data_IF_811014728756
#
_entry.id   IF_811014728756
#
_cell.length_a   1.000
_cell.length_b   1.000
_cell.length_c   1.000
_cell.angle_alpha   90.00
_cell.angle_beta   90.00
_cell.angle_gamma   90.00
#
_symmetry.space_group_name_H-M   'P 1'
#
loop_
_entity.id
_entity.type
_entity.pdbx_description
1 polymer ?
#
# COMPACT_ATOMS: atom_id res chain seq x y z
N UNK A 1 -13.09 -11.07 11.67
CA UNK A 1 -12.29 -10.28 10.76
C UNK A 1 -11.50 -9.74 10.79
N UNK A 2 -10.20 -9.22 10.85
CA UNK A 2 -9.29 -8.07 11.41
C UNK A 2 -9.09 -7.04 10.55
N UNK A 3 -8.65 -7.53 8.78
CA UNK A 3 -8.49 -6.88 7.85
C UNK A 3 -8.65 -7.49 6.67
N UNK A 4 -9.04 -7.03 5.57
CA UNK A 4 -8.52 -7.70 3.98
C UNK A 4 -7.66 -6.55 3.19
N UNK A 5 -7.50 -7.31 2.33
CA UNK A 5 -6.75 -7.02 1.44
C UNK A 5 -7.49 -6.66 -0.40
N UNK A 6 -7.19 -5.14 -0.83
CA UNK A 6 -7.24 -4.72 -1.68
C UNK A 6 -6.19 -5.82 -2.98
N UNK A 7 -6.38 -6.23 -4.08
CA UNK A 7 -5.76 -7.24 -5.08
C UNK A 7 -5.75 -6.45 -6.51
N UNK A 8 -5.38 -5.88 -7.09
CA UNK A 8 -5.75 -5.23 -8.45
C UNK A 8 -6.26 -6.60 -9.28
N UNK A 9 -6.89 -6.02 -10.28
CA UNK A 9 -7.61 -7.10 -11.54
C UNK A 9 -7.46 -6.80 -12.64
N UNK A 10 -7.07 -6.53 -13.63
CA UNK A 10 -7.29 -6.28 -15.06
C UNK A 10 -8.35 -7.25 -15.75
N UNK A 11 -9.71 -6.67 -15.79
CA UNK A 11 -10.52 -7.50 -16.87
C UNK A 11 -10.25 -7.08 -18.25
N UNK A 12 -9.41 -7.76 -19.26
CA UNK A 12 -9.11 -7.11 -20.77
C UNK A 12 -10.64 -8.07 -21.25
N UNK A 13 -11.36 -6.98 -22.46
CA UNK A 13 -12.32 -7.69 -23.13
C UNK A 13 -12.06 -8.62 -23.63
N UNK A 14 -10.92 -9.15 -24.25
CA UNK A 14 -10.57 -10.07 -25.29
C UNK A 14 -9.82 -11.01 -24.13
N UNK A 15 -8.52 -10.94 -23.47
CA UNK A 15 -7.77 -11.80 -22.85
C UNK A 15 -8.46 -12.37 -21.35
N UNK A 16 -9.15 -11.34 -21.13
CA UNK A 16 -10.31 -11.93 -20.22
C UNK A 16 -9.36 -11.37 -18.66
N UNK A 17 -9.15 -12.03 -17.44
CA UNK A 17 -8.38 -12.13 -16.18
C UNK A 17 -6.99 -11.83 -16.71
N UNK A 18 -6.77 -10.42 -16.73
CA UNK A 18 -5.36 -10.74 -16.58
C UNK A 18 -5.00 -10.43 -15.07
N UNK A 19 -3.28 -11.61 -14.45
CA UNK A 19 -3.32 -11.17 -13.00
C UNK A 19 -2.42 -9.90 -12.68
N UNK A 20 -2.10 -9.45 -12.03
CA UNK A 20 -0.95 -8.25 -11.63
C UNK A 20 0.32 -8.80 -12.10
N UNK A 21 0.79 -9.69 -11.83
CA UNK A 21 2.09 -10.22 -12.22
C UNK A 21 2.36 -9.90 -13.47
N UNK A 22 1.63 -9.79 -14.44
CA UNK A 22 1.73 -9.44 -15.66
C UNK A 22 1.84 -8.44 -15.82
N UNK A 23 0.63 -7.22 -15.47
CA UNK A 23 0.52 -5.98 -15.45
C UNK A 23 1.09 -4.71 -14.83
N UNK A 24 1.80 -5.29 -13.42
CA UNK A 24 2.23 -4.43 -12.28
C UNK A 24 3.80 -4.20 -13.16
N UNK A 25 4.60 -5.28 -13.57
CA UNK A 25 6.14 -4.97 -14.06
C UNK A 25 6.38 -3.95 -15.29
N UNK A 26 5.10 -4.19 -16.16
CA UNK A 26 4.95 -3.27 -17.50
C UNK A 26 4.25 -1.72 -16.98
N UNK A 27 3.36 -1.57 -15.72
CA UNK A 27 2.84 -0.24 -15.16
C UNK A 27 4.07 0.23 -14.33
N UNK A 28 5.16 -0.22 -14.27
CA UNK A 28 6.35 0.25 -13.72
C UNK A 28 7.31 1.00 -14.54
N UNK A 29 7.72 0.18 -15.66
CA UNK A 29 8.29 0.88 -16.86
C UNK A 29 7.97 1.44 -17.58
N UNK A 30 6.83 1.75 -17.32
CA UNK A 30 6.00 2.95 -17.82
C UNK A 30 5.89 4.26 -17.19
N UNK A 31 5.60 4.15 -16.00
CA UNK A 31 5.26 5.12 -14.84
C UNK A 31 3.71 5.16 -14.54
N UNK A 32 3.03 4.12 -15.26
CA UNK A 32 1.27 4.06 -15.46
C UNK A 32 1.21 3.33 -13.91
N UNK A 33 2.23 2.94 -12.92
CA UNK A 33 1.90 2.32 -11.90
C UNK A 33 1.69 3.25 -10.63
N UNK A 34 2.04 4.68 -10.82
CA UNK A 34 1.58 6.08 -10.10
C UNK A 34 -0.15 5.83 -10.08
N UNK A 35 -0.46 6.63 -11.41
CA UNK A 35 -2.08 6.82 -11.69
C UNK A 35 -3.10 5.78 -11.05
N UNK A 36 -2.35 4.34 -11.50
CA UNK A 36 -3.01 3.25 -11.33
C UNK A 36 -3.01 3.14 -9.62
N UNK A 37 -1.69 2.98 -9.08
CA UNK A 37 -1.85 2.91 -7.77
C UNK A 37 -3.07 4.57 -6.69
N UNK A 38 -2.90 5.36 -7.34
CA UNK A 38 -3.56 6.11 -6.89
C UNK A 38 -5.09 6.31 -6.91
N UNK A 39 -5.64 5.67 -8.46
CA UNK A 39 -6.71 4.77 -8.41
C UNK A 39 -7.12 3.23 -6.95
N UNK A 40 -6.48 2.82 -7.24
CA UNK A 40 -6.31 1.58 -6.54
C UNK A 40 -6.57 1.94 -4.88
N UNK A 41 -5.84 2.88 -4.42
CA UNK A 41 -5.92 3.45 -3.28
C UNK A 41 -7.18 4.02 -3.03
N UNK A 42 -7.25 5.07 -3.91
CA UNK A 42 -9.12 5.34 -3.83
C UNK A 42 -10.50 5.04 -4.01
N UNK A 43 -10.00 3.82 -4.75
CA UNK A 43 -11.41 2.65 -4.93
C UNK A 43 -11.28 1.63 -3.19
N UNK A 44 -10.09 1.71 -2.81
CA UNK A 44 -10.16 0.67 -1.51
C UNK A 44 -10.78 2.06 -0.32
N UNK A 45 -10.19 2.95 -0.22
CA UNK A 45 -10.87 3.97 0.59
C UNK A 45 -12.56 4.36 0.43
N UNK A 46 -12.93 4.20 -0.97
CA UNK A 46 -14.09 4.30 -0.60
C UNK A 46 -15.11 2.99 -0.29
N UNK A 47 -13.92 1.72 -0.94
CA UNK A 47 -15.60 0.88 -0.63
C UNK A 47 -15.00 0.41 0.82
N UNK A 48 -14.06 0.71 1.76
CA UNK A 48 -14.07 0.73 3.26
C UNK A 48 -14.84 1.31 3.41
N UNK A 49 -14.74 2.59 3.23
CA UNK A 49 -16.27 4.01 3.89
C UNK A 49 -17.50 3.52 3.68
N UNK A 50 -17.77 3.17 2.37
CA UNK A 50 -19.07 2.69 2.16
C UNK A 50 -19.38 1.38 2.86
N UNK A 51 -18.79 0.23 2.89
CA UNK A 51 -18.94 -1.16 3.95
C UNK A 51 -19.21 0.03 5.39
N UNK A 52 -18.19 0.72 5.92
CA UNK A 52 -18.56 0.94 7.56
C UNK A 52 -19.95 2.23 7.47
N UNK A 53 -20.21 2.21 6.55
CA UNK A 53 -21.62 3.30 6.26
C UNK A 53 -22.82 2.37 5.84
N UNK A 54 -22.50 1.22 5.55
CA UNK A 54 -23.73 0.31 5.89
C UNK A 54 -23.77 -0.38 6.87
N UNK A 55 -23.00 -0.10 7.99
CA UNK A 55 -23.06 -0.55 9.68
C UNK A 55 -22.45 -1.73 9.19
N UNK A 56 -21.28 -2.51 8.48
CA UNK A 56 -20.35 -3.39 8.67
C UNK A 56 -19.18 -3.43 9.55
N UNK A 57 -18.65 -4.53 9.96
CA UNK A 57 -17.59 -4.33 10.99
C UNK A 57 -16.49 -3.12 10.27
N UNK A 58 -15.73 -2.56 11.18
CA UNK A 58 -14.55 -1.73 10.48
C UNK A 58 -13.38 -2.22 10.63
N UNK A 59 -12.92 -2.49 9.36
CA UNK A 59 -11.93 -4.03 9.47
C UNK A 59 -11.02 -2.82 8.26
N UNK A 60 -9.43 -3.15 8.61
CA UNK A 60 -8.72 -2.53 8.00
C UNK A 60 -8.22 -2.94 6.49
N UNK A 61 -8.15 -2.14 5.44
CA UNK A 61 -7.80 -2.49 4.40
C UNK A 61 -6.75 -2.13 4.12
N UNK A 62 -5.74 -3.50 3.36
CA UNK A 62 -4.69 -3.25 3.04
C UNK A 62 -4.15 -3.17 1.49
N UNK A 63 -3.62 -2.29 1.12
CA UNK A 63 -3.19 -1.78 0.15
C UNK A 63 -1.75 -2.19 -0.68
N UNK A 64 -1.35 -2.59 -1.85
CA UNK A 64 -0.07 -3.26 -1.96
C UNK A 64 0.75 -1.31 -3.12
N UNK A 65 1.91 -0.98 -2.39
CA UNK A 65 2.55 -0.09 -2.38
C UNK A 65 3.64 -0.88 -3.41
N UNK A 66 3.53 -0.19 -4.62
CA UNK A 66 5.64 -0.96 -5.58
C UNK A 66 6.16 0.47 -5.19
N UNK A 67 7.33 -0.24 -5.21
CA UNK A 67 8.76 0.74 -5.16
C UNK A 67 8.86 2.09 -5.60
N UNK A 68 8.01 1.62 -6.73
CA UNK A 68 8.17 3.54 -7.73
C UNK A 68 7.59 4.70 -7.22
N UNK A 69 6.03 3.91 -6.75
CA UNK A 69 5.04 4.78 -5.98
C UNK A 69 5.84 5.30 -4.69
N UNK A 70 6.24 4.13 -4.09
CA UNK A 70 6.95 4.39 -2.51
C UNK A 70 8.33 5.97 -3.01
N UNK A 71 8.77 5.63 -4.15
CA UNK A 71 9.81 6.44 -3.94
C UNK A 71 9.18 8.15 -4.84
N UNK A 72 8.01 7.84 -5.06
CA UNK A 72 7.26 9.58 -5.33
C UNK A 72 7.04 10.19 -4.54
N UNK A 73 7.52 11.54 -4.26
CA UNK A 73 7.71 12.60 -3.32
C UNK A 73 6.32 12.73 -3.05
N UNK A 74 5.61 12.12 -3.92
CA UNK A 74 4.01 13.03 -3.97
C UNK A 74 2.97 12.21 -3.00
N UNK A 75 3.52 11.33 -2.86
CA UNK A 75 3.04 9.61 -1.87
C UNK A 75 2.43 10.61 -0.66
N UNK A 76 3.24 10.96 0.20
CA UNK A 76 2.87 11.80 1.06
C UNK A 76 1.21 12.51 0.94
N UNK A 77 1.50 13.68 0.46
CA UNK A 77 0.56 14.51 -0.40
C UNK A 77 -0.61 13.74 -0.94
N UNK A 78 -0.84 12.93 -1.23
CA UNK A 78 -1.67 12.11 -2.25
C UNK A 78 -2.64 11.21 -1.22
N UNK A 79 -1.73 10.57 0.16
CA UNK A 79 -2.44 9.88 0.60
C UNK A 79 -2.99 11.03 1.76
N UNK A 80 -2.64 12.22 2.28
CA UNK A 80 -3.64 12.95 3.15
C UNK A 80 -4.69 13.42 2.19
N UNK A 81 -4.59 13.67 1.10
CA UNK A 81 -5.66 14.65 0.29
C UNK A 81 -6.66 13.49 -0.01
N UNK A 82 -6.14 12.06 -0.30
CA UNK A 82 -7.45 11.06 -0.77
C UNK A 82 -8.37 10.62 0.89
N UNK A 83 -7.18 10.35 2.44
CA UNK A 83 -8.08 10.22 3.04
C UNK A 83 -9.13 11.60 3.85
N UNK A 84 -8.81 12.27 3.47
CA UNK A 84 -9.91 13.75 3.76
C UNK A 84 -10.86 13.76 2.65
N UNK A 85 -10.55 13.34 1.40
CA UNK A 85 -11.80 13.20 0.12
C UNK A 85 -12.45 11.71 0.90
N UNK A 86 -12.12 10.83 1.05
CA UNK A 86 -12.53 9.76 1.32
C UNK A 86 -13.47 9.51 2.82
N UNK A 87 -13.16 10.59 3.22
CA UNK A 87 -13.66 10.71 4.72
C UNK A 87 -13.15 9.29 6.17
N UNK A 88 -12.62 8.92 5.34
CA UNK A 88 -11.92 7.08 5.86
C UNK A 88 -11.12 7.79 6.66
N UNK A 89 -10.89 7.22 8.14
CA UNK A 89 -9.81 7.65 9.49
C UNK A 89 -8.63 6.66 9.16
N UNK A 90 -7.81 7.38 8.94
CA UNK A 90 -6.28 6.85 8.47
C UNK A 90 -5.93 5.21 9.06
N UNK A 91 -6.37 5.16 10.31
CA UNK A 91 -5.88 3.45 11.05
C UNK A 91 -6.67 2.49 10.38
N UNK A 92 -7.45 2.65 9.19
CA UNK A 92 -7.87 1.66 8.55
C UNK A 92 -7.43 1.54 7.21
N UNK A 93 -6.54 2.39 6.50
CA UNK A 93 -5.72 2.09 5.53
C UNK A 93 -4.44 1.06 6.50
N UNK A 94 -4.31 0.37 5.69
CA UNK A 94 -2.96 -0.67 5.47
C UNK A 94 -2.22 -0.71 4.35
N UNK A 95 -1.19 -0.19 4.75
CA UNK A 95 -0.04 0.41 3.45
C UNK A 95 0.80 -0.47 3.43
N UNK A 96 0.74 -2.05 2.59
CA UNK A 96 1.62 -3.03 2.17
C UNK A 96 3.07 -2.71 1.41
N UNK A 97 4.01 -2.87 2.14
CA UNK A 97 5.66 -3.06 0.82
C UNK A 97 6.16 -4.45 1.32
N UNK A 98 6.85 -3.99 -0.01
CA UNK A 98 7.77 -5.45 0.01
C UNK A 98 8.86 -5.24 0.53
N UNK A 99 9.49 -6.35 1.12
CA UNK A 99 10.73 -6.19 1.91
C UNK A 99 11.99 -5.77 1.49
N UNK A 100 11.85 -5.80 -0.39
CA UNK A 100 12.91 -4.86 -1.10
C UNK A 100 12.88 -3.53 -1.03
N UNK A 101 11.77 -2.99 -1.00
CA UNK A 101 11.76 -1.46 -0.59
C UNK A 101 12.18 -1.25 1.08
N UNK A 102 11.99 -1.84 1.99
CA UNK A 102 12.38 -1.31 3.22
C UNK A 102 14.26 -1.67 3.28
N UNK A 103 14.72 -2.61 2.32
CA UNK A 103 16.07 -2.75 3.04
C UNK A 103 16.87 -1.58 1.74
N UNK A 104 16.33 -0.88 0.96
CA UNK A 104 17.08 0.04 0.20
C UNK A 104 17.13 1.46 0.81
N UNK A 105 18.60 2.03 0.96
CA UNK A 105 18.32 3.84 1.38
C UNK A 105 17.89 3.52 2.50
N UNK A 106 18.06 3.14 3.09
CA UNK A 106 17.30 3.12 5.07
C UNK A 106 16.89 4.21 5.37
N UNK A 107 17.83 5.75 5.82
CA UNK A 107 17.39 6.84 6.36
C UNK A 107 16.10 7.59 5.39
N UNK A 108 16.03 7.55 4.03
CA UNK A 108 15.05 8.07 3.21
C UNK A 108 13.79 6.98 3.82
N UNK A 109 14.24 5.88 4.00
CA UNK A 109 12.59 4.88 3.74
C UNK A 109 12.17 5.11 5.30
N UNK A 110 13.14 5.43 6.53
CA UNK A 110 12.96 5.52 7.92
C UNK A 110 12.02 6.80 7.50
N UNK A 111 12.35 7.84 7.22
CA UNK A 111 11.78 9.07 6.86
C UNK A 111 10.15 9.15 6.55
N UNK A 112 10.59 8.17 5.26
CA UNK A 112 9.30 8.53 4.57
C UNK A 112 7.98 7.49 5.64
N UNK A 113 8.53 6.39 5.95
CA UNK A 113 7.40 5.78 7.00
C UNK A 113 6.86 6.42 8.50
N UNK A 114 8.09 7.47 8.91
CA UNK A 114 7.85 8.26 9.83
C UNK A 114 6.86 9.12 9.15
N UNK A 115 6.52 9.45 8.63
CA UNK A 115 5.36 10.79 7.72
C UNK A 115 4.03 9.80 7.60
N UNK A 116 4.26 8.84 6.97
CA UNK A 116 3.58 8.07 6.68
C UNK A 116 2.44 7.57 8.15
N UNK A 117 3.46 7.15 9.35
CA UNK A 117 2.69 7.17 10.67
C UNK A 117 2.27 8.47 11.40
N UNK A 118 2.59 9.28 10.78
CA UNK A 118 2.04 10.87 11.36
C UNK A 118 0.77 10.65 10.94
N UNK A 119 0.60 9.96 9.54
CA UNK A 119 -0.54 10.43 9.35
C UNK A 119 -1.85 9.55 9.59
N UNK A 120 -1.30 8.12 10.69
CA UNK A 120 -1.85 7.26 11.28
C UNK A 120 -2.05 6.23 10.70
N UNK A 121 -2.23 5.77 8.97
CA UNK A 121 -2.05 4.90 8.47
C UNK A 121 -1.17 3.71 9.21
N UNK A 122 -1.60 2.44 8.74
CA UNK A 122 -0.95 1.09 9.27
C UNK A 122 0.03 0.42 8.20
N UNK A 123 0.96 0.02 8.32
CA UNK A 123 2.16 -0.11 7.80
C UNK A 123 2.54 -1.65 7.84
N UNK A 124 2.45 -2.33 7.19
CA UNK A 124 2.54 -3.61 7.07
C UNK A 124 3.81 -4.22 5.68
N UNK A 125 5.03 -5.26 5.89
CA UNK A 125 5.89 -5.72 4.94
C UNK A 125 5.45 -6.99 4.76
N UNK A 126 5.39 -7.40 3.20
CA UNK A 126 5.23 -8.42 3.00
C UNK A 126 6.48 -9.16 2.25
N UNK A 127 6.21 -10.91 1.77
CA UNK A 127 6.96 -11.63 1.49
C UNK A 127 8.48 -11.79 2.38
N UNK A 128 8.14 -11.26 3.95
CA UNK A 128 9.73 -11.42 4.35
C UNK A 128 10.59 -12.54 4.62
N UNK A 129 11.74 -12.29 4.28
CA UNK A 129 12.67 -13.59 4.10
C UNK A 129 12.61 -14.07 2.69
N UNK A 130 12.68 -13.53 1.95
CA UNK A 130 12.79 -13.73 0.07
C UNK A 130 14.33 -13.53 0.17
N UNK A 131 14.28 -12.08 0.85
CA UNK A 131 15.92 -11.48 0.78
C UNK A 131 16.68 -11.31 1.72
N UNK A 132 17.85 -11.03 1.36
CA UNK A 132 19.14 -11.30 2.67
C UNK A 132 18.49 -10.06 3.57
N UNK A 133 17.44 -9.62 4.06
CA UNK A 133 17.24 -8.97 5.06
C UNK A 133 17.58 -9.17 6.74
N UNK A 134 18.67 -8.96 7.28
CA UNK A 134 19.02 -9.09 9.11
C UNK A 134 17.72 -8.42 10.06
N UNK A 135 17.54 -9.57 10.47
CA UNK A 135 16.37 -9.24 11.62
C UNK A 135 16.65 -7.55 12.34
N UNK A 136 17.85 -7.51 11.98
CA UNK A 136 18.69 -6.40 13.47
C UNK A 136 17.98 -5.01 11.85
N UNK A 137 17.79 -4.94 11.10
CA UNK A 137 17.14 -3.49 9.87
C UNK A 137 15.68 -3.37 10.97
N UNK A 138 14.80 -4.33 10.30
CA UNK A 138 13.54 -4.09 10.78
C UNK A 138 13.34 -3.78 11.83
N UNK A 139 14.00 -4.18 13.53
CA UNK A 139 13.27 -3.33 14.46
C UNK A 139 13.93 -1.46 14.83
N UNK A 140 14.61 -0.92 13.14
CA UNK A 140 14.55 0.48 13.24
C UNK A 140 13.51 0.96 12.21
N UNK A 141 12.34 0.11 11.22
CA UNK A 141 11.66 0.25 10.91
C UNK A 141 10.81 0.82 11.46
N UNK A 142 9.56 2.02 11.50
CA UNK A 142 8.56 2.56 12.31
C UNK A 142 7.29 1.60 11.40
N UNK A 143 6.83 0.35 11.42
CA UNK A 143 5.98 -0.96 10.72
C UNK A 143 5.20 -1.36 12.30
N UNK A 144 3.90 -1.34 11.38
CA UNK A 144 3.15 -2.43 12.53
C UNK A 144 2.92 -3.64 12.63
N UNK A 145 3.74 -4.73 11.29
CA UNK A 145 3.11 -5.60 11.17
C UNK A 145 4.19 -6.41 10.01
N UNK A 146 4.18 -7.25 10.10
CA UNK A 146 5.79 -8.66 9.47
C UNK A 146 4.66 -9.50 8.78
N UNK A 147 4.91 -9.54 7.42
CA UNK A 147 3.69 -10.91 6.91
C UNK A 147 4.82 -12.04 6.47
N UNK A 148 4.42 -13.00 6.90
CA UNK A 148 5.53 -14.40 6.75
C UNK A 148 4.67 -15.38 5.06
#
# INVERSE_FOLDING_TARGET
LVAVEALLRWQHPELGLIPPKVIIPLAEQTGLINPIGEWVLKTACLQNKSWQDMGLAHVRIAVNVSATQFRNPLLINQIQKLLKETEMKPKYLELELTESIAINRANYVIRVLNRLKKIGVYISIDDFGTEYSSLSRLKLLPIDQLKI
#
